data_IF_246066563760
#
_entry.id   IF_246066563760
#
_cell.length_a   1.000
_cell.length_b   1.000
_cell.length_c   1.000
_cell.angle_alpha   90.00
_cell.angle_beta   90.00
_cell.angle_gamma   90.00
#
_symmetry.space_group_name_H-M   'P 1'
#
loop_
_entity.id
_entity.type
_entity.pdbx_description
1 polymer ?
#
# COMPACT_ATOMS: atom_id res chain seq x y z
N UNK A 1 7.37 18.81 21.64
CA UNK A 1 7.81 18.77 20.38
C UNK A 1 6.96 18.00 20.11
N UNK A 2 6.25 18.46 18.62
CA UNK A 2 5.26 17.11 18.15
C UNK A 2 5.45 16.61 17.39
N UNK A 3 4.99 15.52 17.76
CA UNK A 3 4.99 13.77 17.47
C UNK A 3 4.91 13.60 15.84
N UNK A 4 6.25 13.47 15.55
CA UNK A 4 6.12 13.69 13.67
C UNK A 4 5.95 11.58 13.84
N UNK A 5 5.23 11.60 12.96
CA UNK A 5 4.76 9.66 12.31
C UNK A 5 5.27 9.45 11.09
N UNK A 6 5.66 8.27 10.62
CA UNK A 6 6.55 7.50 9.91
C UNK A 6 4.86 6.56 9.29
N UNK A 7 4.73 6.86 7.75
CA UNK A 7 3.52 6.19 7.02
C UNK A 7 4.38 5.25 6.18
N UNK A 8 4.51 4.01 6.05
CA UNK A 8 4.63 3.01 4.75
C UNK A 8 3.69 2.63 4.47
N UNK A 9 3.91 2.83 3.44
CA UNK A 9 2.49 2.40 2.19
C UNK A 9 3.60 1.33 0.97
N UNK A 10 2.45 0.53 0.68
CA UNK A 10 3.36 -0.46 0.06
C UNK A 10 1.76 -1.51 -0.32
N UNK A 11 1.89 -2.15 -1.87
CA UNK A 11 0.74 -2.14 -2.55
C UNK A 11 0.99 -4.10 -2.08
N UNK A 12 -0.41 -4.54 -1.63
CA UNK A 12 -0.25 -6.16 -1.63
C UNK A 12 -0.78 -6.88 -3.09
N UNK A 13 -0.33 -6.97 -3.64
CA UNK A 13 -0.45 -7.94 -5.16
C UNK A 13 -1.79 -8.96 -4.43
N UNK A 14 -2.87 -9.24 -4.49
CA UNK A 14 -3.32 -10.75 -4.22
C UNK A 14 -3.97 -11.11 -5.57
N UNK A 15 -4.50 -12.39 -6.22
CA UNK A 15 -4.02 -12.75 -7.17
C UNK A 15 -6.04 -12.18 -7.65
N UNK A 16 -6.88 -11.41 -6.81
CA UNK A 16 -7.78 -11.53 -6.68
C UNK A 16 -7.98 -9.67 -6.57
N UNK A 17 -7.19 -8.88 -6.29
CA UNK A 17 -7.03 -7.56 -6.03
C UNK A 17 -5.83 -7.06 -5.98
N UNK A 18 -6.10 -5.90 -6.28
CA UNK A 18 -4.84 -4.77 -6.10
C UNK A 18 -5.07 -3.88 -4.92
N UNK A 19 -4.43 -4.44 -3.50
CA UNK A 19 -4.91 -3.52 -2.18
C UNK A 19 -3.78 -2.59 -1.77
N UNK A 20 -3.87 -1.58 -1.46
CA UNK A 20 -2.69 -0.01 -1.17
C UNK A 20 -2.72 -0.09 0.20
N UNK A 21 -1.70 -0.59 1.07
CA UNK A 21 -1.79 -0.54 2.26
C UNK A 21 -1.06 0.34 3.01
N UNK A 22 -1.69 1.41 4.04
CA UNK A 22 -0.69 1.97 4.68
C UNK A 22 -0.47 2.14 5.75
N UNK A 23 0.51 2.07 6.24
CA UNK A 23 0.88 1.56 7.95
C UNK A 23 1.95 3.07 8.86
N UNK A 24 1.09 3.42 9.61
CA UNK A 24 1.69 4.29 10.31
C UNK A 24 2.27 4.03 11.41
N UNK A 25 3.61 4.77 11.72
CA UNK A 25 4.34 4.06 12.72
C UNK A 25 4.90 5.62 13.54
N UNK A 26 5.20 5.47 15.10
CA UNK A 26 6.40 5.91 15.99
C UNK A 26 7.30 6.68 16.06
N UNK A 27 7.94 5.52 15.62
CA UNK A 27 9.09 5.30 15.51
C UNK A 27 10.04 5.03 14.36
N UNK A 28 11.38 4.76 14.37
CA UNK A 28 12.39 4.46 13.12
C UNK A 28 12.39 3.00 13.55
N UNK A 29 12.86 2.50 14.71
CA UNK A 29 13.15 0.95 14.70
C UNK A 29 12.04 0.28 14.56
N UNK A 30 10.45 0.41 14.75
CA UNK A 30 9.59 -0.45 14.72
C UNK A 30 9.09 0.21 13.05
N UNK A 31 9.37 0.45 12.27
CA UNK A 31 9.18 0.97 11.10
C UNK A 31 10.39 0.03 9.87
N UNK A 32 11.70 -0.36 10.85
CA UNK A 32 12.69 -1.27 10.43
C UNK A 32 12.14 -2.67 10.29
N UNK A 33 11.93 -2.83 11.25
CA UNK A 33 11.07 -3.98 11.68
C UNK A 33 10.33 -4.60 10.79
N UNK A 34 9.16 -3.73 10.19
CA UNK A 34 8.04 -3.55 9.08
C UNK A 34 8.81 -3.86 7.84
N UNK A 35 9.76 -2.80 7.51
CA UNK A 35 10.57 -3.29 6.19
C UNK A 35 10.84 -4.64 6.03
N UNK A 36 11.63 -5.07 7.01
CA UNK A 36 12.20 -6.67 7.08
C UNK A 36 11.29 -7.31 6.59
N UNK A 37 10.20 -7.57 7.55
CA UNK A 37 8.92 -8.41 6.94
C UNK A 37 8.60 -7.89 5.28
N UNK A 38 8.33 -7.09 5.26
CA UNK A 38 7.89 -6.85 3.99
C UNK A 38 8.91 -7.38 2.62
N UNK A 39 10.47 -7.38 3.15
CA UNK A 39 10.90 -7.98 1.76
C UNK A 39 10.80 -9.23 2.76
N UNK A 40 10.65 -9.88 3.64
CA UNK A 40 10.33 -11.30 3.51
C UNK A 40 9.20 -11.80 3.20
N UNK A 41 8.45 -10.84 2.31
CA UNK A 41 7.20 -11.22 1.52
C UNK A 41 7.44 -10.43 0.20
N UNK A 42 8.65 -10.66 -0.25
CA UNK A 42 8.97 -10.12 -1.71
C UNK A 42 8.16 -8.76 -2.31
N UNK A 43 7.89 -8.58 -1.52
CA UNK A 43 7.00 -6.34 -1.69
C UNK A 43 8.47 -5.91 -1.48
N UNK A 44 8.61 -5.42 -3.10
CA UNK A 44 9.88 -4.85 -3.35
C UNK A 44 9.35 -3.08 -3.71
N UNK A 45 8.55 -2.93 -3.83
CA UNK A 45 8.09 -1.62 -3.94
C UNK A 45 7.08 -1.20 -2.56
N UNK A 46 7.50 -0.16 -2.04
CA UNK A 46 7.14 0.94 -1.25
C UNK A 46 7.43 2.14 -0.96
N UNK A 47 7.09 3.12 -0.52
CA UNK A 47 7.03 3.96 -0.14
C UNK A 47 7.20 4.50 1.54
N UNK A 48 7.93 5.33 1.97
CA UNK A 48 7.80 6.25 2.90
C UNK A 48 7.64 7.64 2.99
N UNK A 49 6.84 7.52 3.96
CA UNK A 49 6.22 9.59 4.31
C UNK A 49 6.54 9.83 6.15
N UNK A 50 7.96 10.90 6.01
CA UNK A 50 7.72 11.25 7.50
C UNK A 50 6.49 12.71 7.64
N UNK A 51 5.67 13.10 8.36
CA UNK A 51 4.98 14.67 8.35
C UNK A 51 4.16 14.13 9.89
N UNK A 52 3.69 14.79 10.09
CA UNK A 52 2.90 15.78 11.31
C UNK A 52 1.33 15.75 10.94
N UNK A 53 0.90 15.99 10.12
CA UNK A 53 -0.54 15.71 9.27
C UNK A 53 -0.59 15.58 8.10
N UNK A 54 -1.37 14.38 7.78
CA UNK A 54 -1.48 13.81 6.20
C UNK A 54 -2.83 14.07 5.97
N UNK A 55 -3.60 15.06 5.16
CA UNK A 55 -4.94 14.54 4.39
C UNK A 55 -4.88 13.66 3.05
N UNK A 56 -4.51 12.67 2.54
CA UNK A 56 -4.66 11.58 1.76
C UNK A 56 -5.92 11.75 1.12
N UNK A 57 -6.53 12.44 -0.10
CA UNK A 57 -7.19 11.79 -0.77
C UNK A 57 -6.76 10.68 -1.65
N UNK A 58 -7.03 9.70 -1.76
CA UNK A 58 -6.84 8.48 -3.11
C UNK A 58 -8.42 8.76 -3.33
N UNK A 59 -8.28 8.73 -5.26
CA UNK A 59 -9.38 8.95 -6.14
C UNK A 59 -8.98 8.07 -7.05
N UNK A 60 -9.53 6.14 -7.07
CA UNK A 60 -9.71 5.58 -7.50
C UNK A 60 -10.81 5.53 -8.80
N UNK A 61 -10.26 5.66 -10.04
CA UNK A 61 -11.37 5.71 -11.56
C UNK A 61 -10.75 4.26 -12.14
N UNK A 62 -11.88 3.33 -11.56
CA UNK A 62 -11.28 2.13 -12.48
C UNK A 62 -12.60 1.85 -13.81
N UNK A 63 -11.95 1.47 -14.80
CA UNK A 63 -12.48 1.29 -16.29
C UNK A 63 -12.70 -0.02 -15.96
N UNK A 64 -13.85 -0.45 -16.01
CA UNK A 64 -14.43 -1.71 -16.35
C UNK A 64 -14.67 -2.00 -18.06
N UNK A 65 -13.76 -3.40 -18.71
CA UNK A 65 -14.25 -3.48 -19.99
C UNK A 65 -15.00 -4.71 -19.52
N UNK A 66 -15.85 -4.86 -20.90
CA UNK A 66 -17.10 -5.60 -21.01
C UNK A 66 -16.30 -7.36 -21.34
N UNK A 67 -16.24 -8.58 -20.52
CA UNK A 67 -15.89 -9.24 -21.13
C UNK A 67 -16.64 -10.22 -21.91
N UNK A 68 -15.73 -10.36 -23.28
CA UNK A 68 -16.88 -11.06 -24.13
C UNK A 68 -16.96 -12.42 -23.91
N UNK A 69 -18.23 -12.58 -23.62
CA UNK A 69 -18.32 -14.30 -23.12
C UNK A 69 -17.98 -15.23 -24.93
N UNK A 70 -16.81 -16.07 -24.35
CA UNK A 70 -16.63 -16.99 -25.55
C UNK A 70 -18.37 -17.83 -25.80
N UNK A 71 -18.83 -17.64 -26.86
CA UNK A 71 -20.04 -18.27 -27.37
C UNK A 71 -19.92 -19.65 -27.19
N UNK A 72 -20.51 -20.71 -26.41
CA UNK A 72 -20.69 -21.76 -26.53
C UNK A 72 -21.41 -22.22 -27.26
N UNK A 73 -21.09 -23.31 -28.40
CA UNK A 73 -21.42 -23.23 -29.86
C UNK A 73 -22.42 -24.23 -29.21
#
# INVERSE_FOLDING_TARGET
>A
MANERLYLIYQEANDEECLLTIQPFTDEQALAEAINKLQARQVEEYTIIKGRKMNATLRLAVELAEAEEAEEA
#
